data_IF_430022914950
#
_entry.id   IF_430022914950
#
_cell.length_a   1.000
_cell.length_b   1.000
_cell.length_c   1.000
_cell.angle_alpha   90.00
_cell.angle_beta   90.00
_cell.angle_gamma   90.00
#
_symmetry.space_group_name_H-M   'P 1'
#
loop_
_entity.id
_entity.type
_entity.pdbx_description
1 polymer ?
#
# COMPACT_ATOMS: atom_id res chain seq x y z
N UNK A 1 -1.81 18.00 -14.26
CA UNK A 1 -0.94 18.62 -13.55
C UNK A 1 0.83 18.39 -13.43
N UNK A 2 1.17 19.57 -13.68
CA UNK A 2 2.54 19.74 -13.77
C UNK A 2 3.47 18.67 -13.48
N UNK A 3 3.63 18.20 -12.37
CA UNK A 3 4.62 17.14 -11.45
C UNK A 3 3.60 15.71 -11.53
N UNK A 4 2.85 14.93 -12.06
CA UNK A 4 2.20 14.08 -12.22
C UNK A 4 3.56 12.64 -12.28
N UNK A 5 4.13 12.59 -13.45
CA UNK A 5 5.12 11.97 -13.62
C UNK A 5 6.65 11.57 -13.10
N UNK A 6 6.62 13.00 -12.56
CA UNK A 6 7.85 12.78 -11.12
C UNK A 6 7.35 12.42 -9.98
N UNK A 7 5.77 12.78 -9.43
CA UNK A 7 5.88 11.91 -8.18
C UNK A 7 5.69 10.63 -8.68
N UNK A 8 5.21 10.19 -9.34
CA UNK A 8 4.82 8.62 -10.07
C UNK A 8 6.55 8.44 -10.52
N UNK A 9 7.54 8.73 -10.63
CA UNK A 9 8.73 8.30 -10.65
C UNK A 9 9.39 8.08 -9.18
N UNK A 10 8.71 8.93 -8.26
CA UNK A 10 9.37 9.12 -7.02
C UNK A 10 9.23 7.87 -6.30
N UNK A 11 7.39 7.77 -6.22
CA UNK A 11 6.94 6.43 -5.92
C UNK A 11 7.13 5.28 -6.16
N UNK A 12 7.57 5.01 -7.21
CA UNK A 12 8.28 3.96 -8.12
C UNK A 12 9.49 3.54 -8.12
N UNK A 13 10.56 4.85 -7.82
CA UNK A 13 11.95 4.57 -7.05
C UNK A 13 11.73 4.14 -5.58
N UNK A 14 11.07 4.99 -4.79
CA UNK A 14 11.00 4.37 -3.69
C UNK A 14 11.10 3.43 -2.96
N UNK A 15 9.63 2.38 -3.84
CA UNK A 15 9.53 1.27 -3.48
C UNK A 15 10.69 0.06 -3.95
N UNK A 16 11.31 0.39 -5.31
CA UNK A 16 12.37 0.40 -5.59
C UNK A 16 13.52 -0.31 -4.22
N UNK A 17 13.72 0.82 -3.72
CA UNK A 17 15.22 0.83 -2.68
C UNK A 17 14.70 0.24 -0.94
N UNK A 18 13.44 -0.07 -1.18
CA UNK A 18 12.97 -0.56 0.14
C UNK A 18 12.77 -2.36 -0.49
N UNK A 19 12.73 -2.84 0.79
CA UNK A 19 12.82 -4.37 0.60
C UNK A 19 12.07 -5.15 1.59
N UNK A 20 11.74 -6.25 1.68
CA UNK A 20 11.32 -7.20 2.66
C UNK A 20 9.37 -6.37 3.11
N UNK A 21 9.49 -6.59 4.48
CA UNK A 21 8.42 -5.77 4.96
C UNK A 21 8.16 -4.32 4.59
N UNK A 22 8.79 -3.60 4.84
CA UNK A 22 8.86 -1.97 4.43
C UNK A 22 8.43 -1.93 3.17
N UNK A 23 8.97 -2.71 1.92
CA UNK A 23 8.34 -2.68 0.81
C UNK A 23 7.14 -2.79 0.48
N UNK A 24 6.18 -4.28 1.35
CA UNK A 24 5.34 -4.74 1.53
C UNK A 24 4.13 -3.63 1.84
N UNK A 25 4.48 -2.78 3.36
CA UNK A 25 3.74 -1.80 3.66
C UNK A 25 3.61 -0.81 3.01
N UNK A 26 4.74 -0.38 2.43
CA UNK A 26 4.97 0.96 1.59
C UNK A 26 3.69 1.09 0.42
N UNK A 27 3.71 -0.30 -0.56
CA UNK A 27 3.10 -0.61 -2.01
C UNK A 27 1.57 -0.73 -1.26
N UNK A 28 1.33 -1.44 -0.17
CA UNK A 28 -0.05 -1.40 0.70
C UNK A 28 -0.86 0.20 1.01
N UNK A 29 0.06 0.37 1.56
CA UNK A 29 -0.27 2.01 2.00
C UNK A 29 -0.74 2.87 0.72
N UNK A 30 0.15 2.77 -0.24
CA UNK A 30 0.47 3.67 -1.12
C UNK A 30 -1.17 3.14 -2.29
N UNK A 31 -1.28 2.06 -1.98
CA UNK A 31 -2.28 1.85 -3.14
C UNK A 31 -4.08 1.63 -2.15
N UNK A 32 -3.74 1.46 -1.05
CA UNK A 32 -4.67 2.04 0.03
C UNK A 32 -5.67 3.51 -0.38
N UNK A 33 -4.00 4.74 0.11
CA UNK A 33 -4.36 6.04 -0.05
C UNK A 33 -4.60 6.55 -1.17
N UNK A 34 -3.53 5.90 -2.26
CA UNK A 34 -3.46 7.37 -3.71
C UNK A 34 -3.87 6.53 -4.81
N UNK A 35 -4.47 4.95 -4.42
CA UNK A 35 -5.49 4.23 -5.32
C UNK A 35 -6.60 3.66 -5.87
N UNK A 36 -7.52 4.25 -4.38
CA UNK A 36 -8.36 3.84 -3.73
C UNK A 36 -9.18 1.84 -3.65
N UNK A 37 -7.44 1.48 -3.24
CA UNK A 37 -7.40 0.15 -2.99
C UNK A 37 -7.47 -0.76 -4.17
N UNK A 38 -7.49 0.41 -5.35
CA UNK A 38 -7.95 -0.32 -6.59
C UNK A 38 -5.94 -1.32 -7.33
N UNK A 39 -6.22 -2.32 -7.44
CA UNK A 39 -5.17 -3.49 -7.49
C UNK A 39 -4.68 -3.08 -9.23
N UNK A 40 -5.63 -2.89 -9.97
CA UNK A 40 -5.52 -2.47 -11.07
C UNK A 40 -5.05 -1.04 -11.91
N UNK A 41 -5.33 -0.36 -10.60
CA UNK A 41 -4.73 0.93 -10.87
C UNK A 41 -2.90 1.00 -10.17
N UNK A 42 -2.94 -0.32 -9.32
CA UNK A 42 -1.42 -0.04 -9.07
C UNK A 42 -0.73 -0.93 -10.09
N UNK A 43 -0.95 -2.23 -11.14
CA UNK A 43 -0.94 -2.38 -11.98
C UNK A 43 -0.06 -1.34 -13.18
N UNK A 44 -1.35 -0.61 -13.51
CA UNK A 44 -1.47 0.10 -14.36
C UNK A 44 -0.28 1.68 -14.25
N UNK A 45 0.02 2.07 -13.25
CA UNK A 45 0.35 3.85 -12.19
C UNK A 45 1.60 3.13 -12.52
N UNK A 46 1.57 1.92 -11.37
CA UNK A 46 2.87 1.12 -10.84
C UNK A 46 3.71 0.04 -11.41
N UNK A 47 2.89 -0.63 -12.15
CA UNK A 47 3.40 -1.83 -12.67
C UNK A 47 3.86 -2.73 -11.44
N UNK A 48 3.35 -2.98 -10.58
CA UNK A 48 2.97 -3.91 -9.24
C UNK A 48 1.90 -4.82 -9.63
N UNK A 49 2.09 -6.37 -9.55
CA UNK A 49 1.16 -7.31 -9.65
C UNK A 49 0.31 -7.39 -9.29
N UNK A 50 -0.63 -7.57 -9.81
CA UNK A 50 -2.19 -7.33 -9.08
C UNK A 50 -2.32 -8.30 -7.61
N UNK A 51 -2.30 -9.11 -7.85
CA UNK A 51 -2.11 -10.50 -6.88
C UNK A 51 -0.85 -10.36 -5.40
N UNK A 52 0.09 -9.93 -5.63
CA UNK A 52 1.11 -9.19 -4.72
C UNK A 52 0.20 -7.90 -3.96
N UNK A 53 -0.09 -7.36 -4.59
CA UNK A 53 -1.03 -5.98 -4.05
C UNK A 53 -1.98 -5.90 -3.62
N UNK A 54 -2.72 -7.52 -3.80
CA UNK A 54 -4.31 -7.84 -3.35
C UNK A 54 -3.82 -8.54 -1.67
N UNK A 55 -2.60 -9.41 -1.66
CA UNK A 55 -2.37 -10.14 -0.42
C UNK A 55 -1.93 -8.49 0.12
N UNK A 56 -0.93 -7.89 0.06
CA UNK A 56 -0.56 -7.01 0.96
C UNK A 56 -1.89 -5.97 1.09
N UNK A 57 -2.16 -5.61 0.51
CA UNK A 57 -3.60 -4.53 0.80
C UNK A 57 -4.56 -5.41 1.61
N UNK A 58 -5.13 -6.72 1.43
CA UNK A 58 -5.73 -7.71 2.86
C UNK A 58 -4.46 -7.40 3.92
N UNK A 59 -3.70 -8.20 3.65
CA UNK A 59 -2.77 -8.02 4.84
C UNK A 59 -2.74 -6.83 6.14
N UNK A 60 -2.26 -5.87 5.20
CA UNK A 60 -2.63 -4.42 6.28
C UNK A 60 -3.98 -4.30 6.80
N UNK A 61 -5.11 -4.40 6.06
CA UNK A 61 -6.45 -4.39 6.54
C UNK A 61 -7.08 -5.37 7.92
N UNK A 62 -6.35 -6.24 7.60
CA UNK A 62 -6.55 -7.31 8.48
C UNK A 62 -5.09 -6.96 9.77
N UNK A 63 -3.91 -6.17 9.60
CA UNK A 63 -3.15 -5.92 10.75
C UNK A 63 -3.99 -4.59 11.49
N UNK A 64 -4.26 -3.57 10.54
CA UNK A 64 -5.83 -2.44 11.08
C UNK A 64 -6.86 -2.89 11.78
N UNK A 65 -7.49 -3.80 11.52
CA UNK A 65 -8.77 -3.90 11.69
C UNK A 65 -8.58 -5.22 13.19
N UNK A 66 -7.34 -5.79 13.70
CA UNK A 66 -6.50 -6.24 14.62
C UNK A 66 -6.41 -5.93 15.50
N UNK A 67 -5.45 -4.46 14.93
CA UNK A 67 -5.10 -3.26 15.61
C UNK A 67 -6.40 -2.47 16.47
N UNK A 68 -6.88 -2.15 15.83
CA UNK A 68 -8.79 -1.20 16.34
C UNK A 68 -9.49 -2.09 17.21
N UNK A 69 -9.57 -3.80 17.08
CA UNK A 69 -10.52 -4.66 18.17
C UNK A 69 -9.06 -4.56 19.06
N UNK A 70 -8.30 -4.50 19.56
CA UNK A 70 -6.92 -4.26 20.34
C UNK A 70 -7.26 -3.52 21.19
N UNK A 71 -7.68 -2.23 20.56
CA UNK A 71 -7.42 -0.59 20.89
C UNK A 71 -9.04 -0.86 21.81
N UNK A 72 -10.36 -1.21 20.74
CA UNK A 72 -11.68 -1.25 21.61
C UNK A 72 -11.43 -2.22 22.53
N UNK A 73 -10.49 -3.26 23.02
CA UNK A 73 -10.86 -4.13 24.22
C UNK A 73 -10.12 -3.99 25.33
N UNK A 74 -9.40 -2.74 25.23
CA UNK A 74 -8.14 -2.72 26.31
C UNK A 74 -9.12 -2.31 27.69
N UNK A 75 -8.52 -3.05 28.93
CA UNK A 75 -9.29 -2.60 30.45
C UNK A 75 -9.55 -0.85 30.24
N UNK A 76 -10.47 -0.23 30.19
CA UNK A 76 -10.78 1.10 31.10
C UNK A 76 -10.19 1.78 32.15
#
# INVERSE_FOLDING_TARGET
MKYQKTLESIIKNTAKELSGAAKREYIAETTIELLDKSNRKAEREFGWGRETVEKLTKEAMNIYKNGIKRLENLPK
#
